data_IF_309053025736
#
_entry.id   IF_309053025736
#
_cell.length_a   1.000
_cell.length_b   1.000
_cell.length_c   1.000
_cell.angle_alpha   90.00
_cell.angle_beta   90.00
_cell.angle_gamma   90.00
#
_symmetry.space_group_name_H-M   'P 1'
#
loop_
_entity.id
_entity.type
_entity.pdbx_description
1 polymer ?
#
# COMPACT_ATOMS: atom_id res chain seq x y z
N UNK A 1 38.63 -11.74 -41.92
CA UNK A 1 39.44 -10.02 -41.30
C UNK A 1 37.49 -9.34 -40.78
N UNK A 2 37.10 -9.51 -39.77
CA UNK A 2 35.76 -9.52 -38.81
C UNK A 2 34.71 -8.21 -39.48
N UNK A 3 33.36 -9.20 -39.62
CA UNK A 3 32.71 -8.19 -39.73
C UNK A 3 32.12 -7.88 -38.83
N UNK A 4 32.15 -6.39 -38.35
CA UNK A 4 31.71 -5.76 -37.84
C UNK A 4 29.96 -5.63 -38.29
N UNK A 5 29.14 -6.36 -37.03
CA UNK A 5 27.95 -6.64 -37.12
C UNK A 5 27.67 -5.52 -35.53
N UNK A 6 27.29 -4.37 -36.39
CA UNK A 6 26.98 -3.27 -35.72
C UNK A 6 25.62 -3.66 -35.09
N UNK A 7 25.25 -4.12 -33.63
CA UNK A 7 24.11 -4.22 -33.09
C UNK A 7 23.80 -3.38 -32.12
N UNK A 8 23.20 -2.50 -33.16
CA UNK A 8 22.67 -1.13 -32.90
C UNK A 8 21.43 -1.85 -31.60
N UNK A 9 21.96 -1.26 -30.12
CA UNK A 9 21.27 -1.19 -29.20
C UNK A 9 19.88 -1.05 -29.17
N UNK A 10 19.20 -2.03 -28.97
CA UNK A 10 17.49 -1.70 -29.64
C UNK A 10 17.23 -1.02 -28.04
N UNK A 11 17.04 0.41 -28.90
CA UNK A 11 16.20 1.52 -27.90
C UNK A 11 14.43 0.92 -28.15
N UNK A 12 14.49 0.01 -27.78
CA UNK A 12 12.97 -0.23 -28.22
C UNK A 12 12.24 0.08 -26.75
N UNK A 13 12.40 1.45 -27.09
CA UNK A 13 11.27 1.87 -26.42
C UNK A 13 10.10 0.91 -26.05
N UNK A 14 9.66 0.26 -25.25
CA UNK A 14 8.84 -0.89 -24.47
C UNK A 14 7.92 0.05 -24.16
N UNK A 15 6.73 0.94 -24.87
CA UNK A 15 5.50 1.57 -24.19
C UNK A 15 4.80 1.41 -23.69
N UNK A 16 4.58 -0.34 -23.23
CA UNK A 16 3.53 -0.75 -23.08
C UNK A 16 2.93 -2.13 -21.89
N UNK A 17 4.66 -2.53 -21.52
CA UNK A 17 4.37 -3.90 -21.00
C UNK A 17 4.17 -4.14 -19.65
N UNK A 18 3.96 -3.01 -18.70
CA UNK A 18 3.26 -3.13 -17.45
C UNK A 18 2.51 -1.92 -16.67
N UNK A 19 1.98 -0.86 -18.41
CA UNK A 19 0.93 0.34 -17.85
C UNK A 19 -0.23 -0.22 -17.93
N UNK A 20 -0.91 -1.09 -17.67
CA UNK A 20 -1.74 -1.86 -17.03
C UNK A 20 -1.67 -1.44 -15.32
N UNK A 21 -0.76 -2.60 -14.98
CA UNK A 21 -0.12 -2.30 -13.62
C UNK A 21 0.45 -1.21 -13.18
N UNK A 22 1.11 -0.63 -13.24
CA UNK A 22 1.40 0.71 -12.97
C UNK A 22 0.32 1.32 -13.06
N UNK A 23 -0.51 1.33 -13.90
CA UNK A 23 -2.08 2.47 -13.40
C UNK A 23 -3.09 1.82 -12.01
N UNK A 24 -2.94 0.76 -12.17
CA UNK A 24 -3.29 -0.27 -10.92
C UNK A 24 -3.07 0.00 -9.49
N UNK A 25 -1.48 0.14 -9.41
CA UNK A 25 -0.55 0.37 -8.50
C UNK A 25 -0.67 1.93 -7.80
N UNK A 26 -0.47 2.64 -8.53
CA UNK A 26 -0.98 4.23 -8.81
C UNK A 26 -2.39 4.63 -7.58
N UNK A 27 -3.66 3.56 -8.57
CA UNK A 27 -4.69 4.23 -7.76
C UNK A 27 -4.73 3.39 -6.45
N UNK A 28 -4.10 2.17 -6.66
CA UNK A 28 -3.72 1.43 -5.04
C UNK A 28 -2.88 2.49 -4.02
N UNK A 29 -2.04 2.85 -4.75
CA UNK A 29 -0.96 3.68 -3.48
C UNK A 29 -1.66 5.35 -3.39
N UNK A 30 -2.48 5.68 -4.16
CA UNK A 30 -3.46 7.10 -3.95
C UNK A 30 -4.49 6.85 -2.61
N UNK A 31 -5.14 5.73 -3.62
CA UNK A 31 -5.94 5.79 -2.27
C UNK A 31 -5.57 4.91 -0.37
N UNK A 32 -4.33 4.38 -0.69
CA UNK A 32 -3.63 3.98 0.71
C UNK A 32 -2.95 5.52 1.44
N UNK A 33 -2.09 6.36 0.37
CA UNK A 33 -2.20 7.34 0.70
C UNK A 33 -3.55 8.34 1.90
N UNK A 34 -4.27 8.25 0.64
CA UNK A 34 -6.07 8.95 0.86
C UNK A 34 -6.53 8.68 2.61
N UNK A 35 -6.36 7.17 3.06
CA UNK A 35 -6.84 6.49 3.85
C UNK A 35 -5.60 6.51 5.17
N UNK A 36 -4.56 7.03 5.03
CA UNK A 36 -3.43 7.62 5.70
C UNK A 36 -3.51 8.97 6.37
N UNK A 37 -3.76 9.55 5.57
CA UNK A 37 -4.28 11.03 5.90
C UNK A 37 -5.59 11.47 6.60
N UNK A 38 -6.56 10.96 6.13
CA UNK A 38 -7.77 10.72 7.01
C UNK A 38 -7.66 10.11 8.62
N UNK A 39 -7.06 9.26 8.50
CA UNK A 39 -6.82 8.75 9.94
C UNK A 39 -5.68 9.19 10.66
N UNK A 40 -4.99 9.99 10.47
CA UNK A 40 -4.10 11.22 11.04
C UNK A 40 -5.08 12.55 11.35
N UNK A 41 -5.69 12.94 10.26
CA UNK A 41 -6.92 13.81 11.05
C UNK A 41 -7.51 13.37 12.09
N UNK A 42 -8.13 12.02 12.00
CA UNK A 42 -8.36 11.71 13.19
C UNK A 42 -8.08 11.33 14.44
N UNK A 43 -7.03 11.39 14.61
CA UNK A 43 -6.14 11.27 15.70
C UNK A 43 -5.61 12.42 15.89
N UNK A 44 -5.24 13.26 15.31
CA UNK A 44 -4.91 14.82 15.95
C UNK A 44 -6.56 15.67 16.26
N UNK A 45 -7.49 15.27 16.20
CA UNK A 45 -8.56 15.78 16.89
C UNK A 45 -9.53 14.43 18.16
N UNK A 46 -8.67 13.44 17.85
CA UNK A 46 -9.06 12.33 18.89
C UNK A 46 -8.01 12.30 20.41
N UNK A 47 -8.13 12.57 21.24
CA UNK A 47 -6.70 12.19 22.43
C UNK A 47 -6.37 10.28 22.47
N UNK A 48 -5.01 10.33 22.33
CA UNK A 48 -4.59 9.05 22.41
C UNK A 48 -4.79 8.40 22.65
N UNK A 49 -5.66 6.87 22.30
CA UNK A 49 -5.96 5.92 23.17
C UNK A 49 -4.40 5.45 23.28
N UNK A 50 -4.13 4.88 24.88
CA UNK A 50 -3.24 4.18 25.64
C UNK A 50 -2.97 2.86 25.22
N UNK A 51 -3.74 2.25 24.38
CA UNK A 51 -3.46 0.78 24.03
C UNK A 51 -2.97 0.64 22.88
N UNK A 52 -1.49 -0.04 22.46
CA UNK A 52 -0.57 -0.03 21.72
C UNK A 52 -1.14 -1.37 20.44
N UNK A 53 -2.10 -2.38 20.79
CA UNK A 53 -2.64 -3.19 20.14
C UNK A 53 -3.92 -2.28 18.75
N UNK A 54 -4.74 -1.33 19.58
CA UNK A 54 -5.05 -0.46 18.89
C UNK A 54 -4.85 0.69 18.24
N UNK A 55 -3.47 1.12 18.26
CA UNK A 55 -2.44 1.64 17.74
C UNK A 55 -3.42 2.67 16.49
N UNK A 56 -3.63 3.71 16.00
CA UNK A 56 -3.90 4.68 14.65
C UNK A 56 -2.70 3.35 13.64
N UNK A 57 -1.90 3.40 13.84
CA UNK A 57 -0.76 3.29 12.87
C UNK A 57 -1.01 1.40 12.90
N UNK A 58 -1.61 0.69 13.62
CA UNK A 58 -1.62 -0.54 13.11
C UNK A 58 -2.95 -0.57 12.33
N UNK A 59 -3.80 -0.14 12.94
CA UNK A 59 -5.59 0.20 12.22
C UNK A 59 -5.28 0.27 10.77
N UNK A 60 -4.36 1.80 9.98
CA UNK A 60 -3.58 2.25 9.23
C UNK A 60 -2.94 0.95 8.62
N UNK A 61 -2.17 0.37 9.03
CA UNK A 61 -1.42 -0.89 8.27
C UNK A 61 -2.22 -1.68 7.75
N UNK A 62 -3.28 -2.72 8.81
CA UNK A 62 -4.17 -3.39 8.15
C UNK A 62 -4.96 -2.49 7.25
N UNK A 63 -5.21 -1.82 7.43
CA UNK A 63 -6.43 -1.06 6.53
C UNK A 63 -6.15 -0.76 5.04
N UNK A 64 -4.40 -0.35 4.77
CA UNK A 64 -3.56 -0.32 3.45
C UNK A 64 -3.40 -1.71 3.21
N UNK A 65 -3.03 -2.21 3.63
CA UNK A 65 -3.22 -3.76 3.19
C UNK A 65 -4.48 -4.08 2.57
N UNK A 66 -5.62 -4.27 3.57
CA UNK A 66 -6.71 -4.48 3.10
C UNK A 66 -7.42 -3.66 1.43
N UNK A 67 -7.05 -2.85 1.27
CA UNK A 67 -7.51 -1.73 0.15
C UNK A 67 -6.43 -2.07 -0.86
N UNK A 68 -5.02 -1.90 -0.83
CA UNK A 68 -4.29 -2.45 -1.52
C UNK A 68 -3.98 -3.66 -2.10
N UNK A 69 -4.56 -4.82 -1.62
CA UNK A 69 -5.19 -6.18 -1.39
C UNK A 69 -6.27 -6.29 -2.19
N UNK A 70 -7.74 -5.39 -1.98
CA UNK A 70 -8.66 -5.31 -2.40
C UNK A 70 -8.82 -4.57 -4.70
N UNK A 71 -7.81 -3.65 -4.18
CA UNK A 71 -7.65 -2.82 -6.06
C UNK A 71 -7.01 -3.95 -6.79
N UNK A 72 -6.08 -4.41 -6.49
CA UNK A 72 -5.19 -5.79 -7.22
C UNK A 72 -5.87 -6.26 -7.53
N UNK A 73 -6.50 -7.26 -6.96
CA UNK A 73 -7.34 -8.35 -6.79
C UNK A 73 -8.77 -7.83 -8.28
N UNK A 74 -9.61 -6.74 -7.50
CA UNK A 74 -10.69 -6.01 -8.47
C UNK A 74 -10.08 -5.60 -9.86
N UNK A 75 -9.09 -5.04 -10.23
CA UNK A 75 -8.57 -4.95 -11.67
C UNK A 75 -7.34 -5.30 -12.23
N UNK A 76 -6.94 -6.33 -11.61
CA UNK A 76 -5.81 -7.80 -12.66
C UNK A 76 -6.58 -9.12 -12.36
N UNK A 77 -7.30 -9.09 -11.50
CA UNK A 77 -7.88 -10.42 -11.31
C UNK A 77 -6.84 -11.43 -10.60
N UNK A 78 -7.88 -12.44 -9.76
CA UNK A 78 -7.51 -13.00 -8.69
C UNK A 78 -6.22 -13.93 -9.05
N UNK A 79 -5.92 -14.81 -10.02
CA UNK A 79 -4.79 -15.69 -10.67
C UNK A 79 -3.66 -14.64 -11.17
N UNK A 80 -3.36 -13.80 -11.40
CA UNK A 80 -2.47 -12.48 -11.28
C UNK A 80 -1.84 -11.96 -10.31
N UNK A 81 -2.54 -11.92 -8.90
CA UNK A 81 -1.94 -11.48 -7.54
C UNK A 81 -1.49 -12.28 -6.37
N UNK A 82 0.21 -12.30 -6.33
CA UNK A 82 0.55 -12.76 -5.24
C UNK A 82 1.01 -11.25 -4.56
N UNK A 83 0.67 -11.06 -3.26
CA UNK A 83 1.40 -10.36 -2.82
C UNK A 83 1.84 -10.54 -1.31
N UNK A 84 3.32 -9.78 -0.96
CA UNK A 84 4.16 -10.23 -0.18
C UNK A 84 4.16 -8.90 0.58
N UNK A 85 4.05 -8.58 2.12
CA UNK A 85 4.00 -8.13 2.86
C UNK A 85 4.89 -8.25 4.33
N UNK A 86 5.60 -6.86 5.08
CA UNK A 86 6.07 -7.12 6.37
C UNK A 86 5.52 -8.02 7.41
N UNK A 87 4.21 -8.26 7.69
CA UNK A 87 3.23 -8.80 8.76
C UNK A 87 2.83 -9.68 8.21
N UNK A 88 2.66 -10.52 9.71
CA UNK A 88 1.99 -11.57 9.47
C UNK A 88 0.37 -11.55 9.80
N UNK A 89 -0.07 -12.31 9.33
CA UNK A 89 -1.88 -11.68 9.54
C UNK A 89 -2.67 -12.37 10.63
N UNK A 90 -1.99 -13.60 11.42
CA UNK A 90 -2.24 -13.77 12.48
C UNK A 90 -2.52 -13.26 13.37
N UNK A 91 -1.94 -11.70 13.69
CA UNK A 91 -2.14 -11.04 14.94
C UNK A 91 -3.62 -10.31 14.65
N UNK A 92 -4.56 -10.59 13.71
CA UNK A 92 -5.88 -9.84 13.82
C UNK A 92 -6.91 -10.63 13.81
N UNK A 93 -6.85 -12.77 14.05
CA UNK A 93 -7.42 -13.26 14.14
C UNK A 93 -7.41 -13.68 15.63
N UNK A 94 -6.76 -13.26 16.53
CA UNK A 94 -6.72 -13.69 17.96
C UNK A 94 -8.05 -12.87 18.28
N UNK A 95 -8.88 -13.92 19.90
CA UNK A 95 -9.88 -13.26 20.26
C UNK A 95 -9.52 -12.26 20.89
N UNK A 96 -8.69 -11.65 20.91
CA UNK A 96 -8.30 -9.94 22.05
C UNK A 96 -8.22 -9.39 20.42
N UNK A 97 -9.04 -9.27 19.14
CA UNK A 97 -8.28 -8.37 18.51
C UNK A 97 -9.67 -8.07 18.09
N UNK A 98 -10.53 -7.87 18.24
CA UNK A 98 -12.42 -7.81 18.18
C UNK A 98 -12.82 -6.01 17.80
N UNK A 99 -12.26 -5.43 18.45
CA UNK A 99 -12.22 -4.13 18.61
C UNK A 99 -11.26 -3.52 17.01
N UNK A 100 -10.02 -4.17 17.29
CA UNK A 100 -9.16 -3.91 16.13
C UNK A 100 -9.68 -4.09 14.64
N UNK A 101 -10.10 -5.10 14.51
CA UNK A 101 -11.11 -5.56 13.66
C UNK A 101 -12.16 -5.02 12.80
N UNK A 102 -13.52 -4.29 13.81
CA UNK A 102 -13.91 -3.42 14.26
C UNK A 102 -13.64 -1.76 13.08
N UNK A 103 -12.42 -1.69 13.68
CA UNK A 103 -11.86 -0.24 13.52
C UNK A 103 -11.46 -0.36 12.31
N UNK A 104 -10.75 -1.96 11.50
CA UNK A 104 -10.01 -2.04 10.10
C UNK A 104 -11.12 -2.11 9.46
N UNK A 105 -12.13 -2.85 9.62
CA UNK A 105 -13.53 -3.02 8.70
C UNK A 105 -14.02 -1.92 8.30
N UNK A 106 -14.40 -1.29 9.73
CA UNK A 106 -14.95 0.58 9.51
C UNK A 106 -14.02 1.26 8.54
N UNK A 107 -13.03 1.43 8.78
CA UNK A 107 -12.15 2.04 8.06
C UNK A 107 -11.50 1.86 6.69
N UNK A 108 -11.99 0.97 6.13
CA UNK A 108 -11.77 0.19 4.85
C UNK A 108 -13.03 0.26 4.47
N UNK A 109 -14.06 0.23 4.77
CA UNK A 109 -15.33 0.89 4.38
C UNK A 109 -15.45 2.07 3.88
N UNK A 110 -15.09 3.02 4.76
CA UNK A 110 -15.04 4.26 4.45
C UNK A 110 -14.23 4.65 3.33
N UNK A 111 -13.19 4.20 3.28
CA UNK A 111 -12.05 4.26 2.22
C UNK A 111 -12.56 3.82 0.59
N UNK A 112 -12.77 2.99 0.87
CA UNK A 112 -13.94 2.24 -0.50
C UNK A 112 -15.07 2.73 -0.80
N UNK A 113 -15.68 3.47 -0.21
CA UNK A 113 -16.97 4.46 -0.52
C UNK A 113 -16.28 5.61 -1.43
N UNK A 114 -14.88 6.01 -1.54
CA UNK A 114 -13.96 6.77 -2.24
C UNK A 114 -13.76 6.44 -3.40
N UNK A 115 -13.44 5.07 -3.72
CA UNK A 115 -12.75 4.46 -4.94
C UNK A 115 -13.24 5.25 -5.95
N UNK A 116 -14.40 5.68 -6.38
CA UNK A 116 -14.89 5.84 -7.71
C UNK A 116 -13.97 7.40 -7.78
N UNK A 117 -13.60 7.64 -6.72
CA UNK A 117 -12.89 9.44 -7.12
C UNK A 117 -11.23 8.73 -8.00
N UNK A 118 -10.55 7.98 -7.63
CA UNK A 118 -9.60 6.96 -7.92
C UNK A 118 -10.04 6.41 -9.47
N UNK A 119 -10.54 6.41 -9.75
CA UNK A 119 -11.07 5.73 -11.11
C UNK A 119 -11.24 3.98 -10.86
N UNK A 120 -11.61 3.87 -9.73
CA UNK A 120 -12.01 2.01 -9.38
C UNK A 120 -13.46 1.93 -8.86
N UNK A 121 -14.35 1.10 -9.07
CA UNK A 121 -15.59 0.99 -8.81
C UNK A 121 -15.34 0.60 -7.40
N UNK A 122 -16.80 0.78 -6.95
CA UNK A 122 -16.92 0.94 -5.34
C UNK A 122 -17.66 -0.74 -4.83
N UNK A 123 -17.19 -1.20 -3.65
CA UNK A 123 -17.89 -2.55 -3.67
C UNK A 123 -19.61 -2.58 -3.45
N UNK A 124 -20.31 -3.38 -4.23
CA UNK A 124 -21.56 -3.79 -4.39
C UNK A 124 -22.16 -3.51 -3.00
N UNK A 125 -21.96 -4.43 -1.99
CA UNK A 125 -22.02 -3.97 -0.71
C UNK A 125 -21.26 -3.66 0.03
N UNK A 126 -21.15 -2.87 1.72
CA UNK A 126 -20.64 -3.04 2.33
C UNK A 126 -19.93 -4.15 2.90
N UNK A 127 -18.14 -4.32 3.21
CA UNK A 127 -17.91 -5.61 3.73
C UNK A 127 -17.70 -5.82 4.54
N UNK A 128 -18.23 -7.39 5.30
CA UNK A 128 -18.15 -7.76 6.53
C UNK A 128 -16.78 -7.81 6.94
N UNK A 129 -16.86 -8.36 8.13
CA UNK A 129 -15.39 -8.88 9.31
C UNK A 129 -14.56 -9.91 8.58
N UNK A 130 -15.59 -10.67 8.42
CA UNK A 130 -14.77 -11.89 7.12
C UNK A 130 -14.29 -11.67 6.47
N UNK A 131 -15.19 -10.96 5.24
CA UNK A 131 -14.79 -10.45 3.66
C UNK A 131 -13.11 -9.58 4.02
N UNK A 132 -13.48 -8.61 5.05
CA UNK A 132 -11.99 -7.80 5.07
C UNK A 132 -11.00 -8.59 5.47
N UNK A 133 -11.18 -9.65 6.06
CA UNK A 133 -10.20 -10.70 6.75
C UNK A 133 -9.97 -11.60 5.52
N UNK A 134 -10.51 -12.10 4.63
CA UNK A 134 -10.07 -12.56 3.48
C UNK A 134 -9.71 -12.16 2.71
N UNK A 135 -9.66 -10.76 2.61
CA UNK A 135 -9.09 -9.69 1.70
C UNK A 135 -7.54 -9.50 1.77
N UNK A 136 -7.17 -9.15 3.44
CA UNK A 136 -6.02 -9.10 4.01
C UNK A 136 -5.20 -10.41 3.96
N UNK A 137 -5.74 -11.46 4.14
CA UNK A 137 -4.86 -13.11 3.72
C UNK A 137 -4.32 -13.15 2.98
N UNK A 138 -5.25 -12.45 1.55
CA UNK A 138 -4.13 -12.93 0.57
C UNK A 138 -2.79 -12.34 0.05
N UNK A 139 -2.83 -11.79 1.39
CA UNK A 139 -1.39 -10.86 1.28
C UNK A 139 -0.10 -11.56 2.22
N UNK A 140 -0.56 -12.79 1.97
CA UNK A 140 0.50 -13.44 2.85
C UNK A 140 1.35 -14.57 2.27
N UNK A 141 1.72 -13.94 1.11
CA UNK A 141 2.54 -14.46 -0.22
C UNK A 141 3.88 -14.89 0.51
N UNK A 142 4.91 -15.45 0.01
CA UNK A 142 6.31 -15.94 0.86
C UNK A 142 6.81 -15.66 -0.49
N UNK A 143 6.28 -14.87 -1.77
CA UNK A 143 7.56 -14.49 -2.70
C UNK A 143 7.90 -16.02 -3.69
N UNK A 144 7.70 -15.94 -4.85
CA UNK A 144 8.56 -17.01 -5.51
C UNK A 144 9.98 -16.58 -6.18
N UNK A 145 10.96 -16.94 -6.52
CA UNK A 145 12.24 -16.15 -7.13
C UNK A 145 12.12 -16.46 -8.47
N UNK A 146 11.60 -17.03 -8.83
CA UNK A 146 11.29 -17.18 -10.64
C UNK A 146 9.92 -17.25 -10.32
N UNK A 147 9.18 -16.27 -9.64
CA UNK A 147 7.70 -15.99 -9.96
C UNK A 147 7.35 -14.65 -9.86
N UNK A 148 6.01 -14.06 -10.12
CA UNK A 148 5.74 -12.57 -10.29
C UNK A 148 5.00 -12.30 -8.93
N UNK A 149 4.97 -11.31 -7.79
CA UNK A 149 4.35 -11.13 -7.08
C UNK A 149 4.53 -9.41 -6.83
N UNK A 150 3.86 -9.17 -6.37
CA UNK A 150 3.86 -7.58 -5.58
C UNK A 150 4.50 -7.55 -4.07
N UNK A 151 5.31 -6.63 -3.70
CA UNK A 151 5.93 -6.23 -2.46
C UNK A 151 5.23 -5.30 -2.19
N UNK A 152 4.77 -5.41 -0.60
CA UNK A 152 3.89 -4.04 -0.42
C UNK A 152 3.86 -3.72 1.39
N UNK A 153 4.71 -2.55 1.48
CA UNK A 153 5.12 -1.64 2.83
C UNK A 153 4.24 -1.45 2.81
N UNK A 154 3.23 -1.31 4.01
CA UNK A 154 2.22 -0.26 3.94
C UNK A 154 2.36 1.01 4.56
N UNK A 155 3.24 1.22 5.60
CA UNK A 155 4.24 2.05 6.05
C UNK A 155 5.42 2.08 6.34
N UNK A 156 6.21 2.79 5.04
CA UNK A 156 7.47 2.47 5.89
C UNK A 156 7.62 4.14 6.34
N UNK A 157 9.29 4.46 7.17
CA UNK A 157 9.40 5.92 7.55
C UNK A 157 8.56 6.07 9.06
N UNK A 158 8.91 6.69 9.59
CA UNK A 158 8.48 7.21 10.92
C UNK A 158 7.66 6.47 11.94
N UNK A 159 8.43 6.47 12.87
CA UNK A 159 7.91 5.56 14.18
C UNK A 159 6.93 6.11 15.26
N UNK A 160 6.48 7.70 14.76
CA UNK A 160 5.77 8.78 15.34
C UNK A 160 4.33 9.15 14.58
N UNK A 161 3.39 8.92 15.27
CA UNK A 161 2.10 10.04 14.25
C UNK A 161 2.76 11.41 14.16
N UNK A 162 2.77 11.72 13.29
CA UNK A 162 3.57 12.94 12.78
C UNK A 162 4.52 13.23 11.92
N UNK A 163 5.40 12.05 11.34
CA UNK A 163 6.72 11.93 10.78
C UNK A 163 6.14 11.94 9.37
N UNK A 164 7.13 11.85 8.34
CA UNK A 164 7.08 11.56 7.09
C UNK A 164 6.56 9.60 6.81
N UNK A 165 5.67 9.30 6.62
CA UNK A 165 4.69 7.86 6.51
C UNK A 165 5.13 7.65 4.47
N UNK A 166 4.91 6.38 4.77
CA UNK A 166 5.50 6.04 3.07
C UNK A 166 4.62 4.92 2.51
N UNK A 167 3.67 4.80 1.63
CA UNK A 167 3.51 3.71 1.16
C UNK A 167 4.08 3.16 -0.04
N UNK A 168 4.68 2.16 0.17
CA UNK A 168 5.33 1.56 -1.02
C UNK A 168 5.46 0.51 -2.09
N UNK A 169 4.72 0.21 -3.35
CA UNK A 169 4.37 -0.88 -3.58
C UNK A 169 5.09 -1.44 -5.22
N UNK A 170 5.73 -2.70 -5.26
CA UNK A 170 6.52 -2.61 -6.25
C UNK A 170 6.00 -4.09 -7.08
N UNK A 171 6.20 -3.99 -8.33
CA UNK A 171 6.11 -5.64 -8.91
C UNK A 171 7.16 -6.22 -9.25
N UNK A 172 7.25 -7.80 -8.83
CA UNK A 172 8.71 -8.09 -8.94
C UNK A 172 8.55 -9.31 -10.30
N UNK A 173 9.07 -9.37 -10.85
CA UNK A 173 8.93 -10.48 -11.51
C UNK A 173 10.63 -11.07 -12.11
N UNK A 174 10.78 -12.96 -12.07
CA UNK A 174 11.72 -13.39 -12.43
C UNK A 174 13.06 -12.64 -11.31
N UNK A 175 12.75 -11.94 -9.94
CA UNK A 175 13.59 -11.66 -8.86
C UNK A 175 14.16 -10.20 -9.33
N UNK A 176 13.50 -9.51 -9.77
CA UNK A 176 13.87 -8.49 -10.87
C UNK A 176 12.66 -7.61 -10.31
N UNK A 177 12.91 -6.27 -10.03
CA UNK A 177 12.04 -5.04 -9.51
C UNK A 177 11.53 -4.34 -11.33
N UNK A 178 10.54 -5.02 -11.98
CA UNK A 178 9.84 -4.34 -12.86
C UNK A 178 9.11 -2.56 -12.98
N UNK A 179 8.57 -2.62 -11.59
CA UNK A 179 7.77 -1.22 -11.62
C UNK A 179 7.90 -1.32 -9.79
N UNK A 180 7.78 0.53 -9.05
CA UNK A 180 7.41 0.28 -8.30
C UNK A 180 6.72 2.31 -8.04
N UNK A 181 5.95 2.15 -7.15
CA UNK A 181 5.15 3.25 -6.75
C UNK A 181 5.31 3.56 -5.68
N UNK A 182 5.55 4.91 -5.17
CA UNK A 182 5.83 5.32 -4.16
C UNK A 182 4.86 6.53 -3.46
N UNK A 183 3.89 6.29 -2.79
CA UNK A 183 3.23 7.33 -2.11
C UNK A 183 3.57 8.01 -1.13
N UNK A 184 4.21 9.30 -0.95
CA UNK A 184 4.29 10.21 -0.06
C UNK A 184 3.03 11.38 0.86
N UNK A 185 1.84 11.11 1.21
CA UNK A 185 1.14 11.82 1.87
C UNK A 185 1.49 13.04 2.89
N UNK A 186 2.82 13.14 3.07
CA UNK A 186 2.88 13.87 4.20
C UNK A 186 4.83 14.50 3.25
N UNK A 187 5.01 14.32 2.15
CA UNK A 187 6.14 14.83 1.60
C UNK A 187 5.42 16.86 1.61
N UNK A 188 7.10 17.34 2.08
CA UNK A 188 6.72 18.84 2.50
C UNK A 188 6.89 19.31 0.68
N UNK A 189 6.53 19.55 0.28
CA UNK A 189 6.55 20.51 -1.39
C UNK A 189 6.87 21.41 -1.32
N UNK A 190 7.03 22.31 -0.24
CA UNK A 190 7.68 24.13 -0.05
C UNK A 190 9.49 23.80 -0.08
N UNK A 191 9.86 24.28 -1.10
CA UNK A 191 11.32 24.30 -0.93
C UNK A 191 12.23 25.35 0.23
N UNK A 192 11.23 26.16 0.48
CA UNK A 192 11.38 26.53 2.12
C UNK A 192 10.99 25.96 3.14
N UNK A 193 11.16 24.74 3.24
CA UNK A 193 11.15 23.33 4.16
C UNK A 193 12.44 22.67 4.10
N UNK A 194 13.14 22.94 2.90
CA UNK A 194 14.74 22.39 2.62
C UNK A 194 15.72 23.40 4.02
N UNK A 195 15.30 24.39 4.32
CA UNK A 195 15.54 25.49 5.16
C UNK A 195 15.42 24.98 7.19
N UNK A 196 15.82 23.58 6.85
CA UNK A 196 16.10 23.06 8.08
C UNK A 196 17.35 23.73 8.27
N UNK A 197 17.32 24.46 9.47
CA UNK A 197 18.63 24.29 10.22
C UNK A 197 18.79 23.42 11.48
N UNK A 198 19.88 22.76 11.01
CA UNK A 198 20.39 21.64 11.95
C UNK A 198 19.87 21.58 13.34
N UNK A 199 18.32 21.80 13.85
CA UNK A 199 18.45 21.83 15.17
C UNK A 199 17.45 21.31 15.94
N UNK A 200 17.18 19.93 15.13
CA UNK A 200 16.85 18.71 16.11
C UNK A 200 17.76 18.06 16.09
N UNK A 201 18.91 17.69 16.37
CA UNK A 201 19.41 17.10 17.44
C UNK A 201 18.97 17.51 18.94
N UNK A 202 17.92 16.48 19.16
CA UNK A 202 18.53 16.18 21.10
C UNK A 202 17.62 14.78 21.04
#
# INVERSE_FOLDING_TARGET
>A
MEEEDHKMFGLVSEPEEYCKELGVAVRAVQMACFLCQKLQDTLISKSRSNNNLNSPLTVAGWSVKAIVSWILFECLGNENVSIVTEKEVRTLSSTNASELLEAVVKTVNECLAEAPRFGVEEPKSTLGTSEVLEIISRCNSVGDPSGRFWALSPLDGGSSCGDQHVVALSLIEEGEVVLGVLGCPNYPMRKDWFSYHHSYLR
#
